data_IF_748117688572
#
_entry.id   IF_748117688572
#
_cell.length_a   1.000
_cell.length_b   1.000
_cell.length_c   1.000
_cell.angle_alpha   90.00
_cell.angle_beta   90.00
_cell.angle_gamma   90.00
#
_symmetry.space_group_name_H-M   'P 1'
#
loop_
_entity.id
_entity.type
_entity.pdbx_description
1 polymer ?
#
# COMPACT_ATOMS: atom_id res chain seq x y z
N UNK A 1 -5.47 -37.70 -6.41
CA UNK A 1 -6.12 -36.74 -6.43
C UNK A 1 -4.89 -35.08 -6.87
N UNK A 2 -5.68 -34.32 -8.29
CA UNK A 2 -5.23 -33.14 -8.16
C UNK A 2 -5.40 -31.88 -7.52
N UNK A 3 -3.90 -31.51 -7.25
CA UNK A 3 -4.12 -30.11 -6.39
C UNK A 3 -4.51 -29.20 -6.88
N UNK A 4 -5.15 -27.91 -6.84
CA UNK A 4 -5.51 -26.89 -7.57
C UNK A 4 -5.75 -25.47 -6.30
N UNK A 5 -4.99 -24.52 -6.42
CA UNK A 5 -4.68 -23.33 -5.73
C UNK A 5 -5.84 -22.53 -6.14
N UNK A 6 -7.06 -22.18 -5.53
CA UNK A 6 -7.69 -20.89 -5.45
C UNK A 6 -7.66 -20.11 -4.52
N UNK A 7 -6.29 -19.47 -3.82
CA UNK A 7 -6.56 -18.72 -2.52
C UNK A 7 -5.28 -17.49 -2.85
N UNK A 8 -5.53 -16.95 -4.38
CA UNK A 8 -4.69 -16.52 -4.50
C UNK A 8 -4.90 -14.90 -3.55
N UNK A 9 -5.86 -14.43 -3.54
CA UNK A 9 -5.89 -13.41 -2.60
C UNK A 9 -5.43 -13.39 -1.52
N UNK A 10 -5.09 -14.98 -0.70
CA UNK A 10 -4.52 -14.36 0.38
C UNK A 10 -2.79 -14.51 0.29
N UNK A 11 -2.74 -15.58 -0.62
CA UNK A 11 -0.82 -15.34 -1.18
C UNK A 11 -1.03 -16.40 -2.41
N UNK A 12 0.44 -15.42 -3.32
CA UNK A 12 0.43 -16.09 -4.90
C UNK A 12 2.10 -17.17 -4.61
N UNK A 13 1.73 -17.78 -5.93
CA UNK A 13 3.66 -18.63 -5.79
C UNK A 13 4.64 -17.55 -6.35
N UNK A 14 5.70 -17.75 -6.14
CA UNK A 14 6.72 -16.56 -6.41
C UNK A 14 6.88 -16.90 -7.91
N UNK A 15 7.05 -15.56 -8.98
CA UNK A 15 7.39 -16.07 -10.39
C UNK A 15 8.80 -16.76 -10.35
N UNK A 16 8.74 -18.38 -11.20
CA UNK A 16 9.85 -18.35 -10.83
C UNK A 16 11.35 -17.70 -11.96
N UNK A 17 10.56 -16.56 -12.29
CA UNK A 17 11.86 -15.68 -12.57
C UNK A 17 12.02 -14.55 -11.55
N UNK A 18 11.33 -14.44 -10.74
CA UNK A 18 11.47 -13.83 -8.94
C UNK A 18 12.29 -14.66 -8.65
N UNK A 19 12.29 -15.85 -8.36
CA UNK A 19 12.77 -16.81 -7.46
C UNK A 19 14.52 -16.50 -7.72
N UNK A 20 15.03 -17.05 -9.42
CA UNK A 20 16.02 -16.98 -10.17
C UNK A 20 16.96 -15.95 -9.72
N UNK A 21 15.74 -14.45 -9.71
CA UNK A 21 16.17 -13.36 -9.84
C UNK A 21 17.72 -12.81 -7.81
N UNK A 22 16.35 -13.53 -6.86
CA UNK A 22 16.64 -13.45 -4.99
C UNK A 22 17.55 -15.09 -5.27
N UNK A 23 17.33 -16.27 -5.54
CA UNK A 23 18.79 -17.27 -5.48
C UNK A 23 20.19 -16.89 -6.04
N UNK A 24 20.01 -15.89 -7.01
CA UNK A 24 20.90 -15.47 -7.72
C UNK A 24 21.55 -14.50 -6.69
N UNK A 25 21.14 -13.71 -6.17
CA UNK A 25 21.77 -12.51 -5.36
C UNK A 25 22.55 -13.37 -4.06
N UNK A 26 21.57 -14.62 -3.44
CA UNK A 26 21.82 -14.47 -2.20
C UNK A 26 22.82 -15.49 -2.17
N UNK A 27 23.14 -16.71 -3.67
CA UNK A 27 24.23 -17.03 -3.93
C UNK A 27 25.50 -16.66 -3.97
N UNK A 28 25.84 -15.14 -4.68
CA UNK A 28 26.53 -14.38 -4.93
C UNK A 28 27.64 -14.12 -3.62
N UNK A 29 28.70 -13.61 -3.93
CA UNK A 29 29.33 -12.73 -2.85
C UNK A 29 28.66 -11.75 -1.82
N UNK A 30 29.13 -11.91 -0.99
CA UNK A 30 28.59 -11.15 0.26
C UNK A 30 28.88 -9.56 -0.02
N UNK A 31 27.80 -8.57 -0.08
CA UNK A 31 27.59 -7.56 -0.56
C UNK A 31 26.79 -6.73 0.63
N UNK A 32 27.04 -5.92 1.01
CA UNK A 32 26.33 -4.66 1.87
C UNK A 32 26.38 -3.46 1.75
N UNK A 33 25.10 -3.10 0.88
CA UNK A 33 25.21 -2.02 -0.32
C UNK A 33 25.43 -0.10 0.98
N UNK A 34 25.67 -0.37 2.05
CA UNK A 34 26.33 0.71 2.71
C UNK A 34 27.96 0.70 2.20
N UNK A 35 28.31 -0.44 2.20
CA UNK A 35 30.27 -0.49 1.49
C UNK A 35 30.68 0.35 0.83
N UNK A 36 31.79 1.12 0.94
CA UNK A 36 32.14 1.51 -0.39
C UNK A 36 33.45 0.69 -1.23
N UNK A 37 33.37 -0.70 -1.10
CA UNK A 37 34.11 -1.50 -1.71
C UNK A 37 33.68 -1.81 -2.69
N UNK A 38 34.02 -2.53 -4.14
CA UNK A 38 33.26 -2.65 -5.65
C UNK A 38 31.88 -3.36 -5.07
N UNK A 39 32.14 -4.94 -4.17
CA UNK A 39 30.89 -5.41 -4.29
C UNK A 39 29.41 -4.51 -3.35
N UNK A 40 30.13 -3.84 -2.52
CA UNK A 40 28.87 -2.98 -2.08
C UNK A 40 28.51 -1.88 -2.89
N UNK A 41 28.95 -1.34 -3.53
CA UNK A 41 28.55 -0.43 -5.11
C UNK A 41 27.77 -1.13 -5.50
N UNK A 42 28.14 -2.28 -6.03
CA UNK A 42 27.18 -3.49 -6.90
C UNK A 42 25.93 -3.70 -5.91
N UNK A 43 25.95 -3.65 -5.09
CA UNK A 43 24.66 -4.05 -4.40
C UNK A 43 24.03 -2.89 -4.45
N UNK A 44 24.32 -1.94 -4.13
CA UNK A 44 23.80 -0.40 -4.37
C UNK A 44 23.40 0.12 -5.19
N UNK A 45 23.86 -0.26 -6.37
CA UNK A 45 23.47 -0.40 -8.09
C UNK A 45 22.29 -1.26 -8.00
N UNK A 46 22.19 -2.16 -7.75
CA UNK A 46 20.93 -2.95 -7.73
C UNK A 46 20.16 -2.91 -7.31
N UNK A 47 19.85 -2.54 -6.18
CA UNK A 47 19.35 -1.72 -5.00
C UNK A 47 18.32 -0.37 -5.57
N UNK A 48 19.15 0.51 -6.20
CA UNK A 48 18.74 1.40 -7.01
C UNK A 48 18.34 1.52 -8.29
N UNK A 49 18.76 0.92 -9.03
CA UNK A 49 17.65 0.23 -10.27
C UNK A 49 16.44 -0.66 -9.94
N UNK A 50 16.29 -1.45 -8.47
CA UNK A 50 15.05 -1.78 -8.16
C UNK A 50 14.34 -0.99 -7.85
N UNK A 51 14.57 0.43 -7.45
CA UNK A 51 13.60 1.46 -6.71
C UNK A 51 13.38 2.34 -7.82
N UNK A 52 14.23 2.42 -9.19
CA UNK A 52 13.95 3.29 -10.39
C UNK A 52 12.50 2.49 -10.88
N UNK A 53 12.92 1.48 -10.94
CA UNK A 53 11.82 0.01 -11.65
C UNK A 53 10.50 0.49 -11.07
N UNK A 54 10.46 0.48 -9.42
CA UNK A 54 8.77 0.45 -9.13
C UNK A 54 8.68 2.10 -9.12
N UNK A 55 9.72 3.25 -9.07
CA UNK A 55 9.00 4.39 -9.24
C UNK A 55 8.55 4.65 -11.04
N UNK A 56 8.95 3.77 -11.73
CA UNK A 56 8.47 3.92 -13.41
C UNK A 56 6.99 3.23 -13.41
N UNK A 57 6.67 2.20 -12.30
CA UNK A 57 5.46 1.31 -12.39
C UNK A 57 4.76 2.04 -11.54
N UNK A 58 5.01 3.76 -10.76
CA UNK A 58 3.87 3.74 -10.21
C UNK A 58 3.98 5.11 -10.34
N UNK A 59 4.40 5.62 -11.34
CA UNK A 59 4.52 7.01 -11.84
C UNK A 59 5.01 7.79 -11.04
N UNK A 60 6.16 7.52 -10.26
CA UNK A 60 6.70 7.98 -9.24
C UNK A 60 8.24 8.79 -8.77
N UNK A 61 8.67 9.01 -8.46
CA UNK A 61 10.28 9.59 -7.86
C UNK A 61 10.72 8.40 -7.11
N UNK A 62 12.63 8.08 -7.72
CA UNK A 62 12.79 6.80 -6.93
C UNK A 62 12.80 7.32 -5.53
N UNK A 63 13.06 9.19 -5.01
CA UNK A 63 13.05 9.17 -3.62
C UNK A 63 11.95 9.07 -3.01
N UNK A 64 10.91 8.53 -3.45
CA UNK A 64 9.28 8.54 -2.89
C UNK A 64 9.50 7.15 -2.55
N UNK A 65 9.82 5.83 -2.86
CA UNK A 65 9.69 4.58 -3.27
C UNK A 65 10.14 4.72 -1.60
N UNK A 66 9.62 3.80 -0.58
CA UNK A 66 10.19 3.34 0.63
C UNK A 66 10.13 1.79 0.35
N UNK A 67 11.61 1.02 0.56
CA UNK A 67 11.16 -0.27 0.93
C UNK A 67 10.85 -0.72 2.17
N UNK A 68 9.53 -1.97 2.48
CA UNK A 68 9.27 -2.25 3.49
C UNK A 68 9.59 -4.17 3.67
N UNK A 69 9.08 -4.91 5.02
CA UNK A 69 8.79 -5.55 5.12
C UNK A 69 7.28 -6.41 4.61
N UNK A 70 6.65 -5.71 4.55
CA UNK A 70 5.11 -6.23 4.16
C UNK A 70 4.06 -5.16 3.67
N UNK A 71 3.02 -5.27 3.83
CA UNK A 71 1.93 -4.15 3.52
C UNK A 71 1.66 -3.83 4.81
N UNK A 72 1.57 -4.64 5.85
CA UNK A 72 1.51 -4.24 7.29
C UNK A 72 2.59 -3.22 7.98
N UNK A 73 3.86 -3.80 7.87
CA UNK A 73 4.64 -2.32 7.87
C UNK A 73 4.54 -1.29 7.16
N UNK A 74 4.14 -0.94 6.11
CA UNK A 74 3.64 -0.08 4.95
C UNK A 74 2.52 0.75 5.21
N UNK A 75 1.31 -0.16 5.77
CA UNK A 75 0.29 0.39 6.29
C UNK A 75 0.62 1.58 8.04
N UNK A 76 1.47 0.70 8.51
CA UNK A 76 1.82 1.23 9.67
C UNK A 76 2.42 2.41 9.76
N UNK A 77 3.27 2.19 8.99
CA UNK A 77 3.87 3.61 8.79
C UNK A 77 3.80 4.65 8.27
N UNK A 78 2.56 4.56 7.42
CA UNK A 78 1.58 5.74 6.46
C UNK A 78 1.44 6.39 7.72
N UNK A 79 0.44 5.71 8.64
CA UNK A 79 -0.62 5.96 9.83
C UNK A 79 0.34 6.98 10.72
N UNK A 80 1.45 5.90 10.89
CA UNK A 80 2.04 6.36 11.63
C UNK A 80 2.59 8.17 12.27
N UNK A 81 2.48 8.30 10.60
CA UNK A 81 2.88 10.10 10.11
C UNK A 81 1.60 10.89 10.51
N UNK A 82 0.76 10.16 11.11
CA UNK A 82 -0.63 11.41 11.09
C UNK A 82 -0.52 12.27 12.44
N UNK A 83 -1.18 13.67 12.30
CA UNK A 83 -1.39 14.16 13.66
C UNK A 83 -2.67 13.12 14.84
N UNK A 84 -1.86 12.67 15.74
CA UNK A 84 -2.80 12.35 16.62
C UNK A 84 -4.09 13.04 16.72
N UNK A 85 -4.13 14.34 16.75
CA UNK A 85 -5.29 14.97 17.54
C UNK A 85 -6.20 15.31 16.14
N UNK A 86 -6.18 15.18 14.78
CA UNK A 86 -7.18 15.13 14.06
C UNK A 86 -8.32 14.34 13.42
N UNK A 87 -8.76 14.89 12.72
CA UNK A 87 -10.05 13.77 12.01
C UNK A 87 -9.43 12.79 10.60
N UNK A 88 -10.04 11.36 10.60
CA UNK A 88 -9.72 10.57 9.51
C UNK A 88 -10.83 9.67 9.27
N UNK A 89 -10.94 9.52 8.04
CA UNK A 89 -12.32 9.17 6.97
C UNK A 89 -11.64 7.44 6.98
N UNK A 90 -12.69 6.58 7.27
CA UNK A 90 -12.02 5.22 6.48
C UNK A 90 -13.39 4.55 6.58
N UNK A 91 -13.25 2.82 6.12
CA UNK A 91 -14.19 2.37 6.08
C UNK A 91 -14.31 0.83 7.40
N UNK A 92 -15.34 0.31 7.45
CA UNK A 92 -15.55 -0.68 8.56
C UNK A 92 -15.10 -2.00 7.33
N UNK A 93 -14.42 -1.93 6.27
CA UNK A 93 -14.31 -3.38 5.54
C UNK A 93 -13.02 -3.07 5.42
N UNK A 94 -11.85 -2.39 6.12
CA UNK A 94 -10.57 -2.60 5.73
C UNK A 94 -10.05 -3.84 6.07
N UNK A 95 -8.74 -3.94 5.73
CA UNK A 95 -7.90 -5.14 5.84
C UNK A 95 -7.24 -5.19 7.19
N UNK A 96 -7.26 -6.03 8.01
CA UNK A 96 -7.30 -6.20 9.49
C UNK A 96 -6.29 -5.45 10.10
N UNK A 97 -5.21 -5.26 9.33
CA UNK A 97 -3.76 -4.05 9.59
C UNK A 97 -4.12 -3.00 9.62
N UNK A 98 -5.11 -2.65 9.03
CA UNK A 98 -5.21 -0.79 8.93
C UNK A 98 -6.27 -0.63 9.39
N UNK A 99 -7.80 -1.36 9.82
CA UNK A 99 -8.40 -1.81 11.25
C UNK A 99 -7.60 -1.28 11.99
N UNK A 100 -6.72 -2.32 12.65
CA UNK A 100 -5.57 -2.13 13.69
C UNK A 100 -5.43 -0.95 14.18
N UNK A 101 -4.58 -0.78 13.01
CA UNK A 101 -3.45 0.63 13.01
C UNK A 101 -4.32 1.86 13.58
N UNK A 102 -5.44 2.10 12.58
CA UNK A 102 -6.59 3.05 12.95
C UNK A 102 -6.89 2.74 14.46
N UNK A 103 -7.57 1.98 14.62
CA UNK A 103 -8.19 2.09 15.89
C UNK A 103 -6.86 2.42 16.93
N UNK A 104 -5.70 1.98 17.06
CA UNK A 104 -4.67 2.54 17.74
C UNK A 104 -4.41 3.85 17.96
N UNK A 105 -4.56 4.61 16.52
CA UNK A 105 -4.63 6.07 16.93
C UNK A 105 -5.75 6.53 17.09
N UNK A 106 -7.17 6.25 17.09
CA UNK A 106 -7.93 6.48 18.37
C UNK A 106 -7.73 6.26 19.29
N UNK A 107 -7.37 5.33 19.90
CA UNK A 107 -6.61 5.50 21.27
C UNK A 107 -5.86 6.29 21.62
N UNK A 108 -4.94 6.82 20.71
CA UNK A 108 -4.19 7.99 20.94
C UNK A 108 -4.64 9.27 20.75
N UNK A 109 -6.14 9.46 20.18
CA UNK A 109 -6.71 10.82 20.57
C UNK A 109 -7.44 11.27 18.90
N UNK A 110 -6.80 10.50 18.47
CA UNK A 110 -6.96 10.69 17.09
C UNK A 110 -9.17 10.27 16.80
N UNK A 111 -9.52 11.54 16.11
CA UNK A 111 -10.94 11.14 16.06
C UNK A 111 -11.31 10.34 14.44
N UNK A 112 -12.28 9.33 14.39
CA UNK A 112 -12.10 8.49 13.09
C UNK A 112 -13.74 8.45 12.87
N UNK A 113 -14.12 8.70 11.76
CA UNK A 113 -14.95 8.64 10.89
C UNK A 113 -15.07 6.89 10.63
N UNK A 114 -16.20 5.95 10.60
CA UNK A 114 -15.95 4.66 10.01
C UNK A 114 -17.32 4.70 9.03
N UNK A 115 -17.29 4.53 8.03
CA UNK A 115 -18.17 4.84 7.43
C UNK A 115 -18.72 3.30 6.91
N UNK A 116 -19.73 2.92 6.78
CA UNK A 116 -20.22 1.81 6.78
C UNK A 116 -20.44 1.66 4.78
N UNK A 117 -20.03 0.39 4.30
CA UNK A 117 -20.06 0.29 2.93
C UNK A 117 -21.35 -0.76 2.35
N UNK A 118 -22.40 -1.22 3.30
CA UNK A 118 -23.42 -1.64 2.80
C UNK A 118 -23.19 -2.38 1.89
N UNK A 119 -24.13 -2.63 1.02
CA UNK A 119 -24.50 -3.83 0.07
C UNK A 119 -23.97 -3.47 -0.95
N UNK A 120 -22.85 -2.54 -1.28
CA UNK A 120 -22.06 -2.06 -2.43
C UNK A 120 -20.65 -2.61 -2.35
N UNK A 121 -20.18 -2.89 -1.17
CA UNK A 121 -18.72 -3.38 -0.69
C UNK A 121 -18.04 -2.38 -1.22
N UNK A 122 -18.32 -1.13 -1.34
CA UNK A 122 -17.14 -0.15 -1.37
C UNK A 122 -18.22 1.10 -0.37
N UNK A 123 -17.23 2.53 -0.10
CA UNK A 123 -17.85 3.58 0.67
C UNK A 123 -18.34 4.33 -0.76
N UNK A 124 -19.79 4.92 -0.37
CA UNK A 124 -20.35 6.17 -1.63
C UNK A 124 -19.22 7.68 -1.35
N UNK A 125 -18.72 7.78 -2.39
CA UNK A 125 -17.94 8.85 -2.51
C UNK A 125 -18.71 10.30 -1.78
N UNK A 126 -20.53 9.97 -2.01
CA UNK A 126 -21.04 11.69 -1.67
C UNK A 126 -21.13 11.41 -0.10
N UNK A 127 -21.19 10.48 0.41
CA UNK A 127 -21.20 10.08 2.27
C UNK A 127 -19.53 10.21 2.15
N UNK A 128 -18.64 9.97 1.90
CA UNK A 128 -17.21 10.55 2.09
C UNK A 128 -17.22 12.05 2.25
N UNK A 129 -17.65 12.86 0.89
CA UNK A 129 -17.51 14.29 0.62
C UNK A 129 -18.42 14.80 1.81
N UNK A 130 -19.65 14.00 2.92
CA UNK A 130 -20.48 14.83 3.39
C UNK A 130 -19.98 14.56 4.81
N UNK A 131 -18.93 13.35 5.48
CA UNK A 131 -18.49 13.04 6.40
C UNK A 131 -16.81 14.06 6.62
N UNK A 132 -16.51 14.67 5.80
CA UNK A 132 -15.36 15.70 5.80
C UNK A 132 -15.73 17.06 6.56
N UNK A 133 -14.99 17.21 7.44
CA UNK A 133 -14.93 18.68 8.54
C UNK A 133 -13.80 19.19 8.54
N UNK A 134 -13.46 20.72 9.17
CA UNK A 134 -12.32 21.33 9.55
C UNK A 134 -11.37 20.57 9.82
N UNK A 135 -11.23 19.75 10.50
CA UNK A 135 -10.17 18.81 10.98
C UNK A 135 -9.60 17.83 10.45
N UNK A 136 -10.51 17.27 8.97
CA UNK A 136 -10.19 15.85 8.82
C UNK A 136 -8.91 16.55 7.62
N UNK A 137 -7.55 15.18 8.40
CA UNK A 137 -6.32 15.45 7.69
C UNK A 137 -5.85 14.56 6.94
N UNK A 138 -6.57 13.56 6.67
CA UNK A 138 -6.73 12.16 5.79
C UNK A 138 -8.21 11.73 5.51
N UNK A 139 -8.13 11.15 4.20
CA UNK A 139 -9.04 9.71 4.19
C UNK A 139 -8.26 8.64 3.72
N UNK A 140 -8.68 7.75 4.30
CA UNK A 140 -7.71 6.09 4.36
C UNK A 140 -8.55 5.14 4.02
N UNK A 141 -8.06 4.19 2.93
CA UNK A 141 -9.06 3.51 2.23
C UNK A 141 -8.38 2.40 1.44
N UNK A 142 -9.21 1.62 1.54
CA UNK A 142 -8.21 -0.31 0.60
C UNK A 142 -8.41 0.17 -0.74
N UNK A 143 -7.84 0.05 -1.96
CA UNK A 143 -8.22 0.26 -3.48
C UNK A 143 -9.07 -0.65 -3.67
N UNK A 144 -9.04 -2.09 -3.18
CA UNK A 144 -9.81 -2.99 -3.22
C UNK A 144 -9.96 -4.22 -1.73
N UNK A 145 -11.22 -4.53 -1.77
CA UNK A 145 -11.35 -5.31 -0.47
C UNK A 145 -11.05 -6.68 -0.75
N UNK A 146 -10.05 -7.48 -0.11
CA UNK A 146 -9.56 -8.57 -0.43
C UNK A 146 -10.24 -9.64 -0.25
N UNK A 147 -11.55 -9.78 0.76
CA UNK A 147 -12.62 -11.08 0.57
C UNK A 147 -13.13 -10.47 -0.62
N UNK A 148 -13.70 -9.19 -1.32
CA UNK A 148 -15.18 -9.48 -1.96
C UNK A 148 -14.70 -8.94 -3.61
N UNK A 149 -13.12 -8.53 -3.46
CA UNK A 149 -12.57 -7.78 -4.63
C UNK A 149 -13.30 -6.73 -5.08
N UNK A 150 -13.91 -6.25 -4.22
CA UNK A 150 -14.91 -4.89 -4.84
C UNK A 150 -13.93 -3.64 -4.88
N UNK A 151 -13.77 -2.75 -5.99
CA UNK A 151 -12.75 -1.77 -6.02
C UNK A 151 -13.74 -0.26 -5.31
N UNK A 152 -12.41 0.00 -5.05
CA UNK A 152 -12.85 1.57 -4.37
C UNK A 152 -13.25 2.71 -5.78
N UNK A 153 -13.94 3.39 -5.62
CA UNK A 153 -14.32 4.14 -6.93
C UNK A 153 -13.16 5.03 -6.85
N UNK A 154 -11.81 5.32 -7.28
CA UNK A 154 -10.76 5.85 -6.54
C UNK A 154 -10.49 7.45 -8.13
N UNK A 155 -11.36 7.15 -8.73
CA UNK A 155 -11.06 8.63 -9.55
C UNK A 155 -12.07 9.49 -8.59
N UNK A 156 -13.49 9.14 -8.45
CA UNK A 156 -14.18 9.64 -7.49
C UNK A 156 -13.31 10.30 -6.29
N UNK A 157 -12.82 9.69 -5.39
CA UNK A 157 -12.15 9.96 -4.22
C UNK A 157 -10.94 10.39 -4.50
N UNK A 158 -10.44 10.80 -5.65
CA UNK A 158 -9.30 11.66 -5.91
C UNK A 158 -9.86 13.08 -6.09
N UNK A 159 -10.89 13.38 -7.04
CA UNK A 159 -11.69 14.20 -7.28
C UNK A 159 -12.23 14.99 -5.90
N UNK A 160 -12.87 14.34 -5.50
CA UNK A 160 -12.68 14.82 -3.72
C UNK A 160 -11.70 15.71 -2.53
N UNK A 161 -10.85 14.44 -2.67
CA UNK A 161 -9.99 14.26 -1.87
C UNK A 161 -8.58 15.92 -2.15
N UNK A 162 -8.84 16.19 -3.60
CA UNK A 162 -7.56 17.31 -3.94
C UNK A 162 -8.48 18.52 -4.16
N UNK A 163 -9.96 18.68 -4.50
CA UNK A 163 -11.53 19.93 -4.34
C UNK A 163 -10.98 20.05 -2.39
N UNK A 164 -10.96 19.30 -1.60
CA UNK A 164 -10.81 19.72 -0.35
C UNK A 164 -9.10 20.04 0.17
N UNK A 165 -8.19 19.39 -0.52
CA UNK A 165 -7.08 19.48 0.46
C UNK A 165 -6.62 18.93 1.24
N UNK A 166 -7.04 17.59 0.96
CA UNK A 166 -6.91 16.35 2.14
C UNK A 166 -6.41 14.98 1.36
N UNK A 167 -5.05 14.63 1.99
CA UNK A 167 -4.37 13.33 0.93
C UNK A 167 -5.06 12.37 1.21
N UNK A 168 -5.40 11.24 0.53
CA UNK A 168 -5.62 10.30 0.03
C UNK A 168 -4.33 9.04 0.79
N UNK A 169 -4.90 7.88 1.44
CA UNK A 169 -3.58 7.50 2.38
C UNK A 169 -4.33 5.97 1.86
N UNK A 170 -3.57 4.78 0.77
CA UNK A 170 -4.10 4.25 0.80
C UNK A 170 -3.66 2.36 0.70
N UNK A 171 -4.47 1.40 1.00
CA UNK A 171 -3.92 0.26 1.46
C UNK A 171 -4.48 -0.25 -0.64
N UNK A 172 -3.27 -0.89 -1.36
CA UNK A 172 -3.08 -1.02 -2.72
C UNK A 172 -2.59 -2.79 -2.62
N UNK A 173 -3.01 -3.19 -1.42
CA UNK A 173 -1.92 -4.87 -1.57
C UNK A 173 -2.89 -5.88 -1.98
N UNK A 174 -4.35 -5.55 -1.94
CA UNK A 174 -5.40 -6.19 -2.90
C UNK A 174 -5.58 -6.19 -4.05
N UNK A 175 -5.34 -4.64 -4.75
CA UNK A 175 -5.08 -4.06 -5.74
C UNK A 175 -3.80 -4.23 -6.48
N UNK A 176 -3.14 -4.08 -6.61
CA UNK A 176 -1.48 -3.94 -7.25
C UNK A 176 -1.27 -5.53 -7.78
N UNK A 177 -0.98 -5.20 -9.25
CA UNK A 177 -0.59 -6.55 -10.03
C UNK A 177 -2.11 -7.16 -10.40
N UNK A 178 -2.95 -7.17 -9.65
CA UNK A 178 -4.67 -7.53 -10.91
C UNK A 178 -4.90 -6.16 -11.73
N UNK A 179 -4.74 -4.83 -10.94
CA UNK A 179 -5.54 -3.70 -11.74
C UNK A 179 -4.75 -2.51 -12.14
N UNK A 180 -5.19 -1.82 -12.93
CA UNK A 180 -4.32 -0.63 -13.64
C UNK A 180 -4.29 0.41 -12.34
N UNK A 181 -2.82 0.11 -11.84
CA UNK A 181 -2.63 2.07 -11.21
C UNK A 181 -2.30 2.97 -11.62
N UNK A 182 -3.13 4.44 -11.76
CA UNK A 182 -2.84 5.61 -11.99
C UNK A 182 -2.04 6.36 -10.96
N UNK A 183 -1.55 7.28 -10.97
CA UNK A 183 -0.98 8.27 -9.71
C UNK A 183 -1.97 9.94 -10.03
N UNK A 184 -2.20 10.20 -9.13
CA UNK A 184 -2.94 11.38 -8.57
C UNK A 184 -1.97 12.15 -7.82
N UNK A 185 -2.60 13.51 -7.84
CA UNK A 185 -1.63 14.54 -6.84
C UNK A 185 -2.10 14.28 -5.44
N UNK A 186 -3.89 14.11 -5.35
CA UNK A 186 -4.10 13.99 -4.07
C UNK A 186 -3.58 12.25 -3.23
N UNK A 187 -3.15 11.88 -4.26
CA UNK A 187 -2.23 9.89 -3.59
C UNK A 187 -1.37 10.45 -3.36
N UNK A 188 -1.39 10.50 -1.10
CA UNK A 188 0.08 10.83 -0.90
C UNK A 188 0.97 9.21 -0.48
N UNK A 189 0.09 8.52 0.07
CA UNK A 189 1.07 7.29 -0.24
C UNK A 189 0.20 5.79 -0.36
N UNK A 190 0.51 4.91 -0.69
CA UNK A 190 0.54 3.49 -0.90
C UNK A 190 0.86 2.27 -0.55
N UNK A 191 0.23 1.62 0.09
CA UNK A 191 1.01 0.31 0.94
C UNK A 191 0.45 -0.63 0.20
N UNK A 192 1.74 -1.60 0.17
CA UNK A 192 1.89 -2.86 -1.07
C UNK A 192 2.48 -3.48 -0.52
N UNK A 193 2.54 -5.47 -0.71
CA UNK A 193 2.72 -6.32 -0.36
C UNK A 193 3.24 -7.37 -1.59
N UNK A 194 4.48 -7.63 -1.73
CA UNK A 194 4.91 -8.56 -2.52
C UNK A 194 4.29 -9.47 -2.96
N UNK A 195 3.99 -10.20 -1.70
CA UNK A 195 3.64 -11.96 -2.06
C UNK A 195 2.33 -12.41 -2.67
N UNK A 196 1.15 -10.62 -2.60
CA UNK A 196 0.27 -10.44 -3.23
C UNK A 196 0.28 -10.58 -5.02
N UNK A 197 1.13 -10.19 -5.44
CA UNK A 197 1.56 -10.08 -6.90
C UNK A 197 2.77 -10.71 -7.18
N UNK A 198 3.42 -12.09 -7.00
CA UNK A 198 3.98 -12.46 -7.16
C UNK A 198 5.56 -12.80 -6.62
N UNK A 199 5.32 -12.31 -5.69
CA UNK A 199 6.88 -11.93 -5.28
C UNK A 199 7.05 -12.42 -3.61
N UNK A 200 8.62 -12.35 -3.34
CA UNK A 200 8.64 -13.36 -2.06
C UNK A 200 8.00 -12.57 -0.89
N UNK A 201 7.63 -13.26 0.24
CA UNK A 201 7.05 -12.97 1.55
C UNK A 201 8.00 -12.48 1.61
N UNK A 202 8.13 -11.73 3.05
CA UNK A 202 8.77 -10.15 3.38
C UNK A 202 9.26 -9.13 2.79
N UNK A 203 8.67 -8.83 1.59
CA UNK A 203 8.75 -7.37 0.74
C UNK A 203 7.39 -7.00 0.68
N UNK A 204 7.59 -5.53 0.52
CA UNK A 204 6.80 -4.58 0.63
C UNK A 204 7.21 -3.15 0.05
N UNK A 205 6.05 -2.58 0.20
CA UNK A 205 6.74 -0.72 -0.46
C UNK A 205 5.47 -0.10 0.19
N UNK A 206 5.99 1.43 -0.38
CA UNK A 206 4.96 2.25 0.48
C UNK A 206 5.57 3.43 -0.43
#
# INVERSE_FOLDING_TARGET
MQRIYLDNNATTLVDPRVVKIVCDDLSGPPANPSSVHWFGIKAKQKLMEAREKCAIFFHSKPEEILFTSSGTESISLMLNGLNRKGHLITTNIEHSAMEKAIQKLEKEGMRVTWLECGITGAPDPDRVEQAITSDTQALVFSLSNSETGVRLDLERMCAIAEKKGIPLLLDGVAYIGKEIFFQHSAIQAVAISGHKFHAPKGTGLL
#
